data_IF_601911986112
#
_entry.id   IF_601911986112
#
_cell.length_a   1.000
_cell.length_b   1.000
_cell.length_c   1.000
_cell.angle_alpha   90.00
_cell.angle_beta   90.00
_cell.angle_gamma   90.00
#
_symmetry.space_group_name_H-M   'P 1'
#
loop_
_entity.id
_entity.type
_entity.pdbx_description
1 polymer ?
#
# COMPACT_ATOMS: atom_id res chain seq x y z
N UNK A 1 -17.50 22.45 7.51
CA UNK A 1 -16.73 21.70 7.56
C UNK A 1 -16.38 20.31 7.52
N UNK A 2 -17.26 20.36 7.62
CA UNK A 2 -16.99 18.85 7.05
C UNK A 2 -17.04 17.65 6.41
N UNK A 3 -16.60 18.35 5.13
CA UNK A 3 -15.55 17.74 3.76
C UNK A 3 -14.53 17.03 4.23
N UNK A 4 -13.88 17.77 5.18
CA UNK A 4 -12.71 17.43 5.68
C UNK A 4 -12.16 15.82 6.15
N UNK A 5 -13.40 15.33 6.78
CA UNK A 5 -13.29 14.05 7.20
C UNK A 5 -13.22 12.45 6.39
N UNK A 6 -13.50 13.43 5.16
CA UNK A 6 -13.54 12.44 4.29
C UNK A 6 -12.21 12.04 3.54
N UNK A 7 -11.44 12.82 3.61
CA UNK A 7 -9.97 12.63 3.12
C UNK A 7 -9.72 11.42 3.40
N UNK A 8 -8.80 10.42 2.53
CA UNK A 8 -8.68 9.10 2.09
C UNK A 8 -7.30 9.41 1.77
N UNK A 9 -6.88 10.33 1.11
CA UNK A 9 -5.31 10.27 0.73
C UNK A 9 -4.68 11.64 1.49
N UNK A 10 -3.31 11.07 1.74
CA UNK A 10 -2.61 11.96 2.62
C UNK A 10 -1.46 12.07 1.79
N UNK A 11 -1.40 13.52 1.58
CA UNK A 11 0.04 13.92 0.70
C UNK A 11 1.06 14.30 1.05
N UNK A 12 2.11 14.34 0.49
CA UNK A 12 3.59 13.68 0.95
C UNK A 12 3.77 14.81 1.67
N UNK A 13 3.32 15.85 1.44
CA UNK A 13 3.96 17.02 1.87
C UNK A 13 2.99 17.15 4.01
N UNK A 14 1.78 16.47 3.67
CA UNK A 14 1.71 16.59 4.99
C UNK A 14 2.14 15.28 5.58
N UNK A 15 3.06 14.56 5.22
CA UNK A 15 3.68 13.09 6.17
C UNK A 15 4.85 13.69 6.76
N UNK A 16 4.90 14.31 8.06
CA UNK A 16 5.74 14.55 9.36
C UNK A 16 6.48 13.14 9.40
N UNK A 17 7.68 13.37 10.23
CA UNK A 17 8.40 12.19 11.10
C UNK A 17 7.55 11.67 11.90
N UNK A 18 6.89 12.44 12.25
CA UNK A 18 5.54 11.57 13.35
C UNK A 18 4.67 10.98 12.99
N UNK A 19 3.97 11.58 11.86
CA UNK A 19 2.98 11.04 10.71
C UNK A 19 3.61 9.47 9.98
N UNK A 20 4.30 9.63 10.11
CA UNK A 20 5.51 8.68 9.40
C UNK A 20 5.32 7.59 10.55
N UNK A 21 6.04 7.63 11.55
CA UNK A 21 6.14 6.51 12.75
C UNK A 21 4.59 5.92 13.20
N UNK A 22 4.01 7.11 13.17
CA UNK A 22 2.61 6.17 13.45
C UNK A 22 1.70 5.22 12.36
N UNK A 23 2.28 5.66 10.98
CA UNK A 23 1.98 4.41 9.94
C UNK A 23 2.51 3.41 9.90
N UNK A 24 3.94 3.66 10.87
CA UNK A 24 4.72 2.07 10.55
C UNK A 24 4.58 1.65 11.61
N UNK A 25 4.22 1.86 12.77
CA UNK A 25 3.85 1.42 13.96
C UNK A 25 1.94 0.57 13.78
N UNK A 26 1.68 1.34 13.33
CA UNK A 26 -0.02 0.60 12.91
C UNK A 26 0.42 -0.23 11.82
N UNK A 27 1.31 -0.55 11.14
CA UNK A 27 1.25 -1.41 9.82
C UNK A 27 2.20 -2.40 10.97
N UNK A 28 2.75 -2.16 11.72
CA UNK A 28 3.82 -3.30 12.85
C UNK A 28 2.93 -4.20 13.48
N UNK A 29 1.55 -3.66 14.10
CA UNK A 29 0.50 -3.90 14.93
C UNK A 29 -0.45 -4.90 13.93
N UNK A 30 -0.88 -4.20 12.48
CA UNK A 30 -1.27 -5.06 11.86
C UNK A 30 -1.03 -6.14 10.87
N UNK A 31 0.26 -6.51 10.74
CA UNK A 31 0.73 -7.50 10.63
C UNK A 31 0.98 -8.55 11.46
N UNK A 32 1.79 -7.81 12.45
CA UNK A 32 1.61 -8.90 13.77
C UNK A 32 0.27 -9.43 13.84
N UNK A 33 -1.00 -8.80 14.11
CA UNK A 33 -2.05 -9.19 14.54
C UNK A 33 -2.63 -10.33 13.67
N UNK A 34 -2.57 -9.73 12.64
CA UNK A 34 -2.90 -10.62 11.50
C UNK A 34 -2.39 -11.77 10.81
N UNK A 35 -1.01 -11.83 11.51
CA UNK A 35 -0.14 -12.82 10.86
C UNK A 35 0.42 -13.08 9.24
N UNK A 36 0.49 -11.56 9.28
CA UNK A 36 0.77 -11.43 7.85
C UNK A 36 2.25 -10.94 7.94
N UNK A 37 2.84 -11.55 6.43
CA UNK A 37 4.50 -11.50 6.40
C UNK A 37 4.76 -9.76 6.26
N UNK A 38 5.46 -9.74 6.65
CA UNK A 38 6.39 -8.51 6.57
C UNK A 38 7.15 -8.25 5.20
N UNK A 39 6.39 -7.93 4.36
CA UNK A 39 7.20 -7.77 2.87
C UNK A 39 6.55 -6.58 2.45
N UNK A 40 7.72 -6.25 1.17
CA UNK A 40 7.20 -5.13 0.34
C UNK A 40 6.07 -5.13 -0.49
N UNK A 41 6.06 -6.39 -0.45
CA UNK A 41 4.43 -6.51 -1.52
C UNK A 41 3.19 -6.44 -0.35
N UNK A 42 3.23 -6.68 0.77
CA UNK A 42 1.99 -6.63 2.08
C UNK A 42 2.20 -5.16 2.48
N UNK A 43 3.62 -4.66 2.60
CA UNK A 43 3.57 -3.66 2.83
C UNK A 43 2.58 -2.08 1.97
N UNK A 44 3.07 -2.44 0.36
CA UNK A 44 2.86 -1.40 -0.70
C UNK A 44 0.93 -1.72 -0.62
N UNK A 45 0.68 -3.06 -0.21
CA UNK A 45 -0.89 -3.43 -0.46
C UNK A 45 -1.25 -2.49 0.52
N UNK A 46 -0.91 -2.61 1.77
CA UNK A 46 -1.67 -1.73 2.93
C UNK A 46 -1.79 0.06 2.72
N UNK A 47 -0.35 0.05 1.95
CA UNK A 47 -0.56 2.15 1.95
C UNK A 47 -1.11 2.17 0.62
N UNK A 48 -1.65 1.62 -0.31
CA UNK A 48 -2.49 2.10 -1.39
C UNK A 48 -3.82 2.72 -0.75
N UNK A 49 -4.40 2.82 -0.29
CA UNK A 49 -5.59 3.12 0.07
C UNK A 49 -5.01 4.38 0.22
N UNK A 50 -4.37 4.50 1.12
CA UNK A 50 -3.22 6.25 1.68
C UNK A 50 -3.11 6.90 0.55
N UNK A 51 -2.68 6.64 -0.93
CA UNK A 51 -2.68 7.15 -2.18
C UNK A 51 -1.30 7.97 -1.91
N UNK A 52 -0.23 7.25 -1.12
CA UNK A 52 0.87 8.03 -1.31
C UNK A 52 1.86 7.74 -2.65
N UNK A 53 2.89 8.54 -3.04
CA UNK A 53 3.48 8.64 -3.95
C UNK A 53 4.36 7.47 -3.97
N UNK A 54 5.08 6.68 -4.97
CA UNK A 54 5.91 5.60 -4.78
C UNK A 54 7.19 6.18 -4.17
N UNK A 55 7.84 6.98 -4.42
CA UNK A 55 8.90 7.21 -3.76
C UNK A 55 8.58 7.37 -2.10
N UNK A 56 7.35 7.78 -1.86
CA UNK A 56 6.77 7.85 -0.30
C UNK A 56 6.63 5.97 0.41
N UNK A 57 5.95 5.49 0.09
CA UNK A 57 6.03 4.13 0.18
C UNK A 57 7.25 3.57 -0.29
N UNK A 58 8.32 3.93 -1.35
CA UNK A 58 9.67 3.36 -0.93
C UNK A 58 10.13 3.22 0.43
N UNK A 59 9.77 4.86 0.70
CA UNK A 59 10.37 5.44 2.17
C UNK A 59 10.06 4.38 3.62
N UNK A 60 8.53 4.44 3.24
CA UNK A 60 8.29 3.52 4.71
C UNK A 60 8.57 2.00 4.36
N UNK A 61 8.58 1.34 3.17
CA UNK A 61 9.20 -0.29 2.86
C UNK A 61 10.88 0.15 3.43
N UNK A 62 11.38 0.93 3.30
CA UNK A 62 13.21 1.19 3.54
C UNK A 62 13.07 1.04 5.11
N UNK A 63 11.86 1.64 6.27
CA UNK A 63 12.43 1.85 7.21
C UNK A 63 11.37 0.28 8.17
N UNK A 64 10.65 -0.09 7.51
CA UNK A 64 9.76 -1.44 8.39
C UNK A 64 10.95 -2.16 8.04
N UNK A 65 11.27 -2.62 6.46
CA UNK A 65 12.28 -3.60 6.20
C UNK A 65 13.96 -3.10 5.73
N UNK A 66 14.96 -2.46 6.68
CA UNK A 66 16.17 -2.12 6.07
C UNK A 66 17.16 -2.66 5.32
N UNK A 67 16.69 -4.44 4.80
CA UNK A 67 17.68 -4.83 4.63
C UNK A 67 17.23 -4.46 2.83
N UNK A 68 15.94 -3.67 2.67
CA UNK A 68 15.30 -3.75 1.22
C UNK A 68 15.99 -2.67 0.66
N UNK A 69 16.17 -2.89 -0.35
CA UNK A 69 16.43 -1.36 -1.69
C UNK A 69 15.03 -1.52 -2.22
N UNK A 70 14.26 -0.51 -1.78
CA UNK A 70 13.09 -0.41 -2.47
C UNK A 70 13.26 0.98 -3.30
N UNK A 71 12.66 1.09 -4.55
CA UNK A 71 12.71 2.43 -5.33
C UNK A 71 11.48 2.54 -6.05
N UNK A 72 11.06 3.42 -5.81
CA UNK A 72 10.44 4.48 -6.89
C UNK A 72 9.37 3.29 -7.53
N UNK A 73 10.24 3.40 -8.72
CA UNK A 73 10.70 2.43 -9.95
C UNK A 73 9.44 0.89 -9.90
N UNK A 74 10.57 0.56 -8.62
CA UNK A 74 10.32 -0.93 -7.99
C UNK A 74 8.97 -1.16 -7.42
N UNK A 75 8.44 -0.23 -6.60
CA UNK A 75 7.30 0.18 -6.36
C UNK A 75 5.88 0.42 -6.92
N UNK A 76 6.63 1.14 -7.70
CA UNK A 76 5.50 1.30 -9.39
C UNK A 76 5.14 0.21 -10.06
N UNK A 77 6.52 -0.59 -10.43
CA UNK A 77 6.36 -2.37 -10.85
C UNK A 77 5.47 -2.54 -10.03
N UNK A 78 5.36 -3.08 -8.95
CA UNK A 78 4.49 -4.00 -7.68
C UNK A 78 3.31 -3.59 -7.55
N UNK A 79 3.30 -2.20 -7.77
CA UNK A 79 1.44 -1.73 -7.86
C UNK A 79 0.73 -2.21 -9.11
N UNK A 80 1.78 -2.05 -10.42
CA UNK A 80 1.25 -2.74 -11.59
C UNK A 80 0.59 -4.17 -11.24
N UNK A 81 1.79 -5.20 -11.09
CA UNK A 81 1.41 -6.30 -10.75
C UNK A 81 0.04 -6.49 -9.90
N UNK A 82 0.17 -5.67 -8.84
CA UNK A 82 -0.93 -6.31 -7.73
C UNK A 82 -2.84 -5.52 -8.68
N UNK A 83 -2.30 -4.65 -9.30
CA UNK A 83 -3.43 -3.98 -10.00
C UNK A 83 -3.90 -4.98 -11.21
N UNK A 84 -2.67 -5.49 -11.80
CA UNK A 84 -3.01 -6.47 -13.29
C UNK A 84 -3.30 -7.81 -12.64
N UNK A 85 -3.12 -7.62 -11.80
CA UNK A 85 -3.87 -9.60 -10.68
C UNK A 85 -5.03 -9.41 -10.38
N UNK A 86 -5.61 -8.15 -9.90
CA UNK A 86 -6.65 -7.69 -9.66
C UNK A 86 -7.77 -7.97 -10.47
N UNK A 87 -7.08 -7.13 -11.68
CA UNK A 87 -8.36 -7.27 -12.76
C UNK A 87 -8.16 -8.42 -13.52
N UNK A 88 -7.21 -9.83 -13.90
CA UNK A 88 -7.44 -10.56 -14.42
C UNK A 88 -8.59 -11.22 -13.77
N UNK A 89 -8.51 -11.16 -11.98
CA UNK A 89 -8.99 -11.95 -10.92
C UNK A 89 -10.63 -11.57 -11.73
N UNK A 90 -10.62 -10.29 -12.11
CA UNK A 90 -12.08 -9.92 -11.96
C UNK A 90 -12.59 -9.97 -13.41
N UNK A 91 -11.94 -9.86 -13.92
CA UNK A 91 -12.34 -10.32 -15.65
C UNK A 91 -12.66 -12.18 -15.98
N UNK A 92 -11.87 -13.39 -14.91
CA UNK A 92 -12.54 -14.45 -15.00
C UNK A 92 -13.83 -14.60 -14.43
N UNK A 93 -14.05 -13.55 -13.28
CA UNK A 93 -15.38 -13.80 -12.48
C UNK A 93 -16.30 -13.09 -14.10
N UNK A 94 -16.33 -12.26 -14.14
CA UNK A 94 -17.12 -11.69 -15.30
C UNK A 94 -17.49 -12.77 -15.98
N UNK A 95 -16.27 -13.52 -16.85
CA UNK A 95 -16.58 -14.52 -17.49
C UNK A 95 -17.66 -15.53 -16.80
N UNK A 96 -17.16 -16.03 -15.94
CA UNK A 96 -17.57 -17.21 -15.19
C UNK A 96 -19.09 -16.73 -15.29
N UNK A 97 -19.77 -15.41 -14.68
CA UNK A 97 -21.31 -15.35 -14.73
C UNK A 97 -22.38 -15.26 -16.11
N UNK A 98 -20.92 -14.69 -16.80
CA UNK A 98 -21.72 -14.75 -18.43
C UNK A 98 -22.26 -16.37 -18.73
N UNK A 99 -21.07 -16.64 -18.25
CA UNK A 99 -21.33 -18.48 -19.10
C UNK A 99 -22.74 -18.85 -18.31
N UNK A 100 -22.99 -18.56 -16.92
CA UNK A 100 -24.19 -19.18 -15.60
C UNK A 100 -25.08 -18.28 -16.32
#
# INVERSE_FOLDING_TARGET
MTGVTRRKTIADSEITKEVLDVIMEKMFEKFTKEEIELTQQNIIKTLLPLKLSNKMIAKVIKELIPDSNPSAGSVAIQIRNINKKKNTTQQLLDLIEKEL
#
